data_IF_315336562334
#
_entry.id   IF_315336562334
#
_cell.length_a   1.000
_cell.length_b   1.000
_cell.length_c   1.000
_cell.angle_alpha   90.00
_cell.angle_beta   90.00
_cell.angle_gamma   90.00
#
_symmetry.space_group_name_H-M   'P 1'
#
loop_
_entity.id
_entity.type
_entity.pdbx_description
1 polymer ?
#
# COMPACT_ATOMS: atom_id res chain seq x y z
N UNK A 1 -17.53 9.20 -10.88
CA UNK A 1 -17.44 8.25 -11.77
C UNK A 1 -15.82 8.21 -12.57
N UNK A 2 -16.12 8.86 -13.39
CA UNK A 2 -14.69 9.18 -14.37
C UNK A 2 -13.70 9.94 -13.94
N UNK A 3 -14.01 11.10 -12.94
CA UNK A 3 -12.78 11.54 -12.45
C UNK A 3 -12.44 10.62 -11.30
N UNK A 4 -12.49 9.88 -10.76
CA UNK A 4 -12.40 8.67 -9.68
C UNK A 4 -11.35 7.65 -10.45
N UNK A 5 -11.66 7.31 -11.31
CA UNK A 5 -11.17 6.22 -12.07
C UNK A 5 -9.56 7.11 -12.71
N UNK A 6 -9.63 8.21 -13.48
CA UNK A 6 -8.64 8.90 -13.69
C UNK A 6 -7.96 9.28 -13.15
N UNK A 7 -7.66 9.81 -11.42
CA UNK A 7 -7.45 10.16 -10.20
C UNK A 7 -6.37 8.71 -9.57
N UNK A 8 -7.07 7.62 -9.78
CA UNK A 8 -6.24 6.50 -8.98
C UNK A 8 -5.09 5.70 -10.03
N UNK A 9 -5.59 5.39 -11.45
CA UNK A 9 -4.67 5.15 -12.41
C UNK A 9 -3.31 5.78 -12.19
N UNK A 10 -3.33 7.86 -12.12
CA UNK A 10 -2.58 8.39 -12.42
C UNK A 10 -1.62 8.70 -11.19
N UNK A 11 -2.53 8.52 -9.60
CA UNK A 11 -1.77 8.81 -8.34
C UNK A 11 -0.96 7.05 -8.50
N UNK A 12 -1.43 6.27 -8.81
CA UNK A 12 -0.44 4.89 -8.88
C UNK A 12 0.51 5.29 -10.27
N UNK A 13 0.42 5.78 -11.12
CA UNK A 13 1.46 5.62 -12.10
C UNK A 13 2.55 7.24 -11.34
N UNK A 14 1.81 7.77 -10.90
CA UNK A 14 2.86 8.79 -10.39
C UNK A 14 3.88 8.29 -9.08
N UNK A 15 3.18 7.39 -7.96
CA UNK A 15 3.65 6.47 -7.24
C UNK A 15 4.86 4.97 -7.81
N UNK A 16 4.95 5.02 -9.00
CA UNK A 16 5.50 3.78 -9.57
C UNK A 16 6.38 4.87 -10.37
N UNK A 17 6.57 5.91 -10.86
CA UNK A 17 7.29 6.99 -11.29
C UNK A 17 8.38 7.39 -10.46
N UNK A 18 7.72 7.76 -8.92
CA UNK A 18 8.70 8.10 -7.65
C UNK A 18 9.30 7.24 -7.02
N UNK A 19 9.07 6.35 -7.13
CA UNK A 19 9.45 4.93 -6.65
C UNK A 19 10.69 4.67 -7.40
N UNK A 20 11.17 4.58 -8.99
CA UNK A 20 11.72 4.21 -9.88
C UNK A 20 13.00 5.67 -9.62
N UNK A 21 12.57 6.53 -9.43
CA UNK A 21 13.04 7.69 -8.86
C UNK A 21 14.17 7.64 -7.94
N UNK A 22 13.71 7.39 -6.68
CA UNK A 22 13.72 7.29 -5.68
C UNK A 22 14.99 5.82 -5.53
N UNK A 23 14.60 4.50 -6.44
CA UNK A 23 15.30 3.49 -6.77
C UNK A 23 16.73 3.95 -7.32
N UNK A 24 16.60 4.48 -8.14
CA UNK A 24 17.90 4.98 -9.12
C UNK A 24 18.64 5.71 -8.26
N UNK A 25 18.45 6.73 -7.76
CA UNK A 25 18.88 7.96 -6.83
C UNK A 25 19.76 7.44 -5.91
N UNK A 26 19.27 6.24 -5.41
CA UNK A 26 19.85 5.39 -4.18
C UNK A 26 21.10 4.50 -4.59
N UNK A 27 20.88 4.18 -5.90
CA UNK A 27 22.15 3.80 -6.46
C UNK A 27 22.83 4.25 -7.23
N UNK A 28 22.96 5.71 -7.35
CA UNK A 28 23.55 6.53 -8.11
C UNK A 28 25.04 7.11 -7.01
N UNK A 29 25.86 6.53 -7.74
CA UNK A 29 27.05 7.10 -6.36
C UNK A 29 27.24 8.70 -6.90
N UNK A 30 26.64 9.54 -7.30
CA UNK A 30 27.09 10.98 -8.31
C UNK A 30 25.93 11.47 -7.31
N UNK A 31 26.63 12.84 -7.08
CA UNK A 31 25.68 14.03 -5.73
C UNK A 31 25.08 14.82 -6.88
N UNK A 32 23.72 14.15 -7.26
CA UNK A 32 23.23 15.30 -8.54
C UNK A 32 22.79 16.75 -7.90
N UNK A 33 23.33 17.25 -8.18
CA UNK A 33 23.18 18.69 -7.21
C UNK A 33 21.61 19.65 -8.05
N UNK A 34 21.11 18.79 -9.42
CA UNK A 34 20.19 19.90 -9.95
C UNK A 34 18.94 18.69 -10.59
N UNK A 35 18.04 19.01 -10.03
CA UNK A 35 16.59 18.16 -10.96
C UNK A 35 15.66 18.98 -11.75
N UNK A 36 15.83 18.91 -12.55
CA UNK A 36 15.27 19.56 -13.94
C UNK A 36 13.32 18.74 -13.92
N UNK A 37 12.49 18.98 -13.55
CA UNK A 37 11.28 18.26 -13.40
C UNK A 37 10.27 19.30 -14.33
N UNK A 38 10.02 19.38 -15.45
CA UNK A 38 9.88 20.65 -16.48
C UNK A 38 9.10 21.54 -16.57
N UNK A 39 8.33 21.51 -15.15
CA UNK A 39 7.74 23.33 -14.86
C UNK A 39 8.63 23.63 -13.54
N UNK A 40 9.60 22.88 -13.02
CA UNK A 40 10.22 23.18 -11.86
C UNK A 40 11.97 23.05 -12.40
N UNK A 41 12.72 24.22 -12.09
CA UNK A 41 14.35 23.25 -11.52
C UNK A 41 14.14 23.67 -10.02
N UNK A 42 14.74 22.56 -9.35
CA UNK A 42 14.95 22.40 -8.03
C UNK A 42 16.50 22.12 -7.76
N UNK A 43 17.20 23.38 -7.05
CA UNK A 43 18.64 23.18 -6.67
C UNK A 43 19.18 23.12 -5.98
N UNK A 44 19.33 21.48 -5.58
CA UNK A 44 19.93 20.45 -4.26
C UNK A 44 20.98 21.34 -3.80
N UNK A 45 21.88 22.20 -4.10
CA UNK A 45 22.69 23.08 -2.86
C UNK A 45 21.96 24.04 -2.52
N UNK A 46 20.93 24.02 -2.30
CA UNK A 46 20.61 25.29 -1.86
C UNK A 46 19.15 24.22 -0.34
N UNK A 47 19.14 23.22 -0.69
CA UNK A 47 18.33 22.86 0.97
C UNK A 47 18.91 22.20 1.45
N UNK A 48 19.25 22.17 2.14
CA UNK A 48 19.59 21.38 3.41
C UNK A 48 19.15 19.52 3.41
N UNK A 49 18.52 18.96 2.27
CA UNK A 49 17.99 18.22 2.60
C UNK A 49 18.80 17.79 0.88
N UNK A 50 19.18 16.24 0.71
CA UNK A 50 19.84 15.81 -0.62
C UNK A 50 18.47 14.82 -1.30
N UNK A 51 19.12 14.72 -2.76
CA UNK A 51 18.17 14.56 -3.52
C UNK A 51 17.59 13.02 -3.27
N UNK A 52 17.59 12.73 -2.53
CA UNK A 52 17.08 10.65 -1.72
C UNK A 52 16.14 11.15 -0.96
N UNK A 53 16.13 12.13 0.30
CA UNK A 53 15.25 12.93 0.97
C UNK A 53 14.33 13.61 0.50
N UNK A 54 14.43 14.37 -0.63
CA UNK A 54 13.50 14.24 -1.35
C UNK A 54 12.52 14.17 -2.10
N UNK A 55 13.18 12.68 -2.70
CA UNK A 55 12.35 11.68 -3.66
C UNK A 55 12.03 10.58 -2.45
N UNK A 56 12.53 10.59 -0.93
CA UNK A 56 12.01 9.81 -0.23
C UNK A 56 10.30 10.84 0.14
N UNK A 57 10.83 11.58 0.61
CA UNK A 57 9.37 12.26 0.95
C UNK A 57 8.14 12.26 0.10
N UNK A 58 8.47 12.26 -1.41
CA UNK A 58 7.54 12.78 -2.25
C UNK A 58 6.70 11.26 -2.39
N UNK A 59 8.25 10.34 -1.89
CA UNK A 59 7.10 8.96 -1.96
C UNK A 59 6.36 8.36 -1.12
N UNK A 60 6.82 8.69 -0.09
CA UNK A 60 5.87 8.38 1.10
C UNK A 60 4.19 9.58 1.41
N UNK A 61 4.34 10.84 0.15
CA UNK A 61 3.23 11.71 0.10
C UNK A 61 2.49 11.05 -0.71
N UNK A 62 2.94 10.56 -2.41
CA UNK A 62 1.98 9.83 -3.13
C UNK A 62 1.54 8.16 -2.71
N UNK A 63 2.46 7.56 -1.82
CA UNK A 63 2.03 6.38 -1.05
C UNK A 63 0.94 6.27 -0.12
N UNK A 64 0.79 7.73 0.75
CA UNK A 64 -0.20 8.14 1.68
C UNK A 64 -1.96 8.44 0.95
N UNK A 65 -1.47 9.01 -0.75
CA UNK A 65 -2.65 9.56 -1.31
C UNK A 65 -2.97 7.71 -1.70
N UNK A 66 -1.97 7.21 -2.30
CA UNK A 66 -2.37 5.97 -3.07
C UNK A 66 -2.85 4.96 -2.10
N UNK A 67 -2.66 4.58 -0.85
CA UNK A 67 -3.31 3.96 0.32
C UNK A 67 -4.51 4.59 0.35
N UNK A 68 -4.83 5.56 0.60
CA UNK A 68 -6.15 6.73 0.79
C UNK A 68 -7.37 6.00 -0.62
N UNK A 69 -7.08 5.96 -1.70
CA UNK A 69 -7.77 5.94 -3.13
C UNK A 69 -7.90 4.29 -2.82
N UNK A 70 -6.65 3.19 -2.24
CA UNK A 70 -6.85 1.41 -1.80
C UNK A 70 -8.10 1.70 -0.97
N UNK A 71 -8.21 2.37 0.25
CA UNK A 71 -8.97 2.02 1.20
C UNK A 71 -10.42 2.88 1.02
N UNK A 72 -10.18 3.70 0.33
CA UNK A 72 -12.02 4.07 -0.47
C UNK A 72 -12.15 3.78 -1.44
N UNK A 73 -11.27 3.71 -2.47
CA UNK A 73 -11.80 3.46 -4.06
C UNK A 73 -11.79 1.89 -4.25
N UNK A 74 -13.24 1.18 -5.21
CA UNK A 74 -13.45 0.13 -5.92
C UNK A 74 -13.05 -1.14 -5.37
N UNK A 75 -14.60 -1.44 -4.69
CA UNK A 75 -14.88 -3.12 -3.81
C UNK A 75 -14.00 -4.24 -4.74
N UNK A 76 -13.76 -4.40 -6.13
CA UNK A 76 -13.59 -5.63 -7.06
C UNK A 76 -11.96 -5.53 -6.79
N UNK A 77 -11.15 -4.63 -6.76
CA UNK A 77 -9.69 -4.84 -6.77
C UNK A 77 -9.28 -5.22 -4.92
N UNK A 78 -10.30 -4.92 -4.26
CA UNK A 78 -10.39 -4.71 -2.73
C UNK A 78 -10.51 -6.36 -2.43
N UNK A 79 -11.80 -6.97 -3.27
CA UNK A 79 -12.11 -8.53 -2.67
C UNK A 79 -11.32 -9.25 -3.38
N UNK A 80 -10.49 -8.61 -4.55
CA UNK A 80 -9.37 -9.81 -5.11
C UNK A 80 -8.43 -9.77 -4.34
N UNK A 81 -7.89 -8.65 -3.45
CA UNK A 81 -6.98 -8.71 -2.49
C UNK A 81 -7.01 -9.34 -1.32
N UNK A 82 -8.47 -9.38 -0.69
CA UNK A 82 -8.69 -10.17 0.18
C UNK A 82 -8.62 -11.47 -0.11
N UNK A 83 -9.23 -12.10 -0.97
CA UNK A 83 -9.88 -13.34 -1.72
C UNK A 83 -8.01 -14.25 -1.25
N UNK A 84 -7.49 -13.61 -2.05
CA UNK A 84 -5.93 -14.19 -2.20
C UNK A 84 -5.50 -15.10 -0.52
N UNK A 85 -4.65 -15.91 -0.86
CA UNK A 85 -4.23 -16.81 0.30
C UNK A 85 -3.43 -16.29 0.90
N UNK A 86 -2.59 -15.57 1.30
CA UNK A 86 -2.41 -14.22 2.01
C UNK A 86 -2.93 -13.79 2.83
N UNK A 87 -3.98 -13.40 2.77
CA UNK A 87 -5.13 -12.86 3.43
C UNK A 87 -5.59 -14.05 3.89
N UNK A 88 -6.29 -14.97 3.45
CA UNK A 88 -7.02 -15.68 4.28
C UNK A 88 -6.10 -16.42 5.02
N UNK A 89 -4.94 -16.72 5.12
CA UNK A 89 -3.81 -17.29 5.83
C UNK A 89 -3.50 -16.53 7.19
N UNK A 90 -3.64 -15.32 6.81
CA UNK A 90 -3.95 -14.07 7.96
C UNK A 90 -4.65 -13.68 9.17
N UNK A 91 -6.33 -14.43 8.10
CA UNK A 91 -7.34 -14.66 8.83
C UNK A 91 -7.56 -15.47 9.93
N UNK A 92 -6.82 -16.42 9.29
CA UNK A 92 -7.36 -18.22 10.04
C UNK A 92 -6.62 -18.22 10.86
N UNK A 93 -5.53 -17.64 10.90
CA UNK A 93 -4.63 -17.80 11.95
C UNK A 93 -4.81 -17.41 13.54
N UNK A 94 -5.24 -18.65 14.11
CA UNK A 94 -5.55 -18.34 15.90
C UNK A 94 -4.68 -17.89 16.80
N UNK A 95 -3.78 -18.36 16.45
CA UNK A 95 -1.99 -17.68 17.50
C UNK A 95 -2.01 -16.24 17.34
N UNK A 96 -2.04 -15.20 18.49
CA UNK A 96 -1.32 -14.09 18.10
C UNK A 96 0.29 -13.78 18.13
N UNK A 97 1.00 -15.16 18.52
CA UNK A 97 2.39 -15.07 18.45
C UNK A 97 2.48 -15.03 17.16
N UNK A 98 1.98 -16.28 16.30
CA UNK A 98 2.35 -16.59 14.73
C UNK A 98 1.60 -15.33 13.90
N UNK A 99 0.90 -14.30 14.35
CA UNK A 99 0.42 -13.29 13.76
C UNK A 99 1.05 -12.53 13.80
N UNK A 100 2.12 -12.49 14.78
CA UNK A 100 2.54 -10.90 15.59
C UNK A 100 4.67 -10.79 14.73
N UNK A 101 4.80 -12.70 14.91
CA UNK A 101 6.32 -12.34 15.11
C UNK A 101 6.53 -13.39 13.08
N UNK A 102 5.85 -14.08 13.15
CA UNK A 102 5.78 -15.18 12.10
C UNK A 102 5.03 -14.25 10.35
N UNK A 103 3.91 -14.36 10.50
CA UNK A 103 2.87 -13.77 9.54
C UNK A 103 3.72 -12.49 9.41
N UNK A 104 3.99 -11.73 9.92
CA UNK A 104 4.76 -10.29 9.44
C UNK A 104 5.43 -10.74 7.93
N UNK A 105 6.89 -11.34 8.20
CA UNK A 105 7.76 -12.38 7.11
C UNK A 105 6.81 -12.51 5.95
N UNK A 106 6.20 -13.61 6.19
CA UNK A 106 5.20 -14.76 5.78
C UNK A 106 4.71 -13.75 4.30
N UNK A 107 3.71 -13.43 4.81
CA UNK A 107 3.01 -12.47 4.27
C UNK A 107 3.04 -11.03 3.30
N UNK A 108 4.38 -10.83 2.61
CA UNK A 108 5.31 -10.07 2.02
C UNK A 108 5.52 -10.80 0.57
N UNK A 109 5.87 -12.13 1.26
CA UNK A 109 6.29 -13.46 0.11
C UNK A 109 4.95 -14.23 -0.52
N UNK A 110 4.21 -14.58 0.36
CA UNK A 110 2.62 -15.17 0.29
C UNK A 110 1.79 -13.83 -0.98
N UNK A 111 1.84 -12.91 -0.56
CA UNK A 111 1.29 -11.75 -1.52
C UNK A 111 1.83 -11.45 -2.67
N UNK A 112 3.34 -11.68 -2.93
CA UNK A 112 4.08 -11.41 -4.36
C UNK A 112 3.47 -12.72 -4.73
N UNK A 113 3.68 -14.32 -4.53
CA UNK A 113 2.54 -15.26 -5.15
C UNK A 113 1.31 -15.16 -5.36
N UNK A 114 0.26 -14.54 -4.14
CA UNK A 114 -0.87 -14.05 -5.23
C UNK A 114 -0.90 -13.41 -6.24
N UNK A 115 0.22 -12.31 -6.44
CA UNK A 115 -0.04 -11.58 -7.35
C UNK A 115 0.33 -11.85 -8.69
N UNK A 116 1.17 -12.88 -9.03
CA UNK A 116 1.22 -13.83 -9.77
C UNK A 116 -0.15 -15.05 -10.20
N UNK A 117 -1.25 -15.04 -9.34
CA UNK A 117 -2.47 -15.87 -9.82
C UNK A 117 -3.86 -15.07 -10.24
N UNK A 118 -3.50 -14.03 -9.42
CA UNK A 118 -4.74 -12.69 -9.50
C UNK A 118 -4.99 -11.97 -10.92
N UNK A 119 -5.93 -11.36 -11.46
CA UNK A 119 -5.67 -10.66 -12.35
C UNK A 119 -5.34 -9.40 -11.72
N UNK A 120 -4.83 -8.13 -12.26
CA UNK A 120 -4.86 -6.95 -11.50
C UNK A 120 -4.23 -6.67 -10.24
N UNK A 121 -3.52 -8.17 -9.66
CA UNK A 121 -3.19 -8.11 -8.34
C UNK A 121 -2.13 -7.63 -8.08
N UNK A 122 -1.05 -7.99 -9.31
CA UNK A 122 0.32 -7.30 -9.51
C UNK A 122 0.24 -5.72 -9.40
N UNK A 123 -0.28 -5.79 -10.51
CA UNK A 123 -0.77 -3.63 -10.80
C UNK A 123 -1.28 -3.12 -9.62
N UNK A 124 -1.99 -3.65 -8.66
CA UNK A 124 -2.68 -3.24 -6.98
C UNK A 124 -1.33 -3.12 -6.90
N UNK A 125 -0.55 -4.50 -6.07
CA UNK A 125 0.34 -4.32 -5.04
C UNK A 125 2.13 -3.95 -5.16
N UNK A 126 2.31 -4.32 -6.66
CA UNK A 126 3.32 -3.83 -6.83
C UNK A 126 4.17 -2.20 -6.60
N UNK A 127 2.76 -0.97 -6.81
CA UNK A 127 3.31 -0.01 -5.67
C UNK A 127 3.93 0.01 -4.34
N UNK A 128 2.55 -1.02 -3.87
CA UNK A 128 3.37 -1.24 -2.50
C UNK A 128 4.49 -1.46 -2.24
N UNK A 129 4.52 -2.85 -2.43
CA UNK A 129 6.16 -3.43 -2.38
C UNK A 129 7.06 -2.43 -2.39
N UNK A 130 7.13 -1.78 -4.01
CA UNK A 130 8.79 -0.78 -4.26
C UNK A 130 8.93 -0.07 -2.99
N UNK A 131 7.46 0.75 -2.88
CA UNK A 131 7.41 1.93 -1.83
C UNK A 131 8.09 1.27 -0.41
N UNK A 132 8.18 0.30 0.22
CA UNK A 132 8.47 -0.28 1.57
C UNK A 132 10.07 -0.99 1.34
N UNK A 133 10.35 -1.51 -0.28
CA UNK A 133 11.82 -1.49 -0.26
C UNK A 133 12.22 -0.49 -0.49
N UNK A 134 12.15 0.61 -1.12
CA UNK A 134 12.90 1.87 -1.25
C UNK A 134 12.93 2.30 0.11
N UNK A 135 11.58 2.23 0.88
CA UNK A 135 12.15 3.32 2.34
C UNK A 135 12.80 2.37 3.19
N UNK A 136 13.17 1.30 2.62
CA UNK A 136 14.41 0.52 3.59
C UNK A 136 15.50 0.87 2.97
N UNK A 137 16.15 0.40 1.65
CA UNK A 137 17.14 1.06 1.35
C UNK A 137 18.02 2.70 1.61
N UNK A 138 16.61 3.35 1.55
CA UNK A 138 16.81 4.56 2.07
C UNK A 138 17.17 4.71 3.81
N UNK A 139 16.51 3.98 4.28
CA UNK A 139 16.95 3.70 5.79
C UNK A 139 18.19 3.30 5.98
N UNK A 140 18.61 2.19 5.13
CA UNK A 140 20.05 1.40 5.52
C UNK A 140 20.91 2.51 4.67
N UNK A 141 20.73 3.58 3.71
CA UNK A 141 21.81 4.60 3.62
C UNK A 141 21.98 5.85 4.79
N UNK A 142 20.46 6.27 4.90
CA UNK A 142 20.97 7.28 5.38
C UNK A 142 21.54 7.00 7.15
N UNK A 143 21.04 5.56 7.76
CA UNK A 143 21.66 5.79 9.32
C UNK A 143 23.03 5.20 9.34
N UNK A 144 23.39 5.62 9.89
CA UNK A 144 25.00 5.81 10.52
C UNK A 144 25.90 4.20 10.66
N UNK A 145 26.59 4.19 10.59
CA UNK A 145 27.44 2.45 10.32
C UNK A 145 27.37 1.79 11.89
N UNK A 146 27.83 2.70 12.85
CA UNK A 146 27.76 2.84 14.10
C UNK A 146 26.25 2.23 14.28
N UNK A 147 25.04 2.89 13.66
CA UNK A 147 23.44 2.11 14.54
C UNK A 147 23.45 0.98 13.20
N UNK A 148 23.96 0.67 12.64
CA UNK A 148 23.45 -0.31 11.45
C UNK A 148 23.07 -1.78 12.65
N UNK A 149 23.17 -1.75 14.00
CA UNK A 149 22.66 -3.18 14.50
C UNK A 149 20.89 -2.71 14.67
N UNK A 150 20.68 -1.58 14.73
CA UNK A 150 19.23 -0.80 14.88
C UNK A 150 18.88 -1.00 13.66
N UNK A 151 19.23 -1.67 12.69
CA UNK A 151 18.75 -1.70 10.94
C UNK A 151 17.52 -3.27 11.17
N UNK A 152 18.06 -4.07 11.84
CA UNK A 152 17.25 -5.20 11.91
C UNK A 152 15.52 -4.50 12.55
N UNK A 153 16.03 -3.76 13.61
CA UNK A 153 15.12 -3.32 14.23
C UNK A 153 14.25 -2.46 13.26
N UNK A 154 14.75 -1.55 12.47
CA UNK A 154 14.08 -0.56 11.61
C UNK A 154 13.27 -1.52 10.44
N UNK A 155 13.83 -2.59 10.39
CA UNK A 155 13.14 -3.68 9.25
C UNK A 155 11.96 -4.03 9.67
N UNK A 156 12.16 -4.37 10.92
CA UNK A 156 11.14 -5.16 12.16
C UNK A 156 9.79 -4.06 12.11
N UNK A 157 10.16 -3.09 12.30
CA UNK A 157 9.45 -2.21 12.29
C UNK A 157 8.09 -1.82 11.27
N UNK A 158 9.28 -1.66 9.75
CA UNK A 158 8.72 -1.17 8.53
C UNK A 158 7.74 -2.67 7.97
N UNK A 159 7.97 -3.67 8.49
CA UNK A 159 7.59 -4.78 8.14
C UNK A 159 6.01 -4.79 8.74
N UNK A 160 5.97 -4.39 10.16
CA UNK A 160 4.79 -4.09 11.16
C UNK A 160 3.83 -3.08 10.40
N UNK A 161 4.62 -1.69 9.96
CA UNK A 161 3.65 -1.50 9.08
C UNK A 161 3.11 -1.62 8.22
N UNK A 162 3.62 -2.50 7.14
CA UNK A 162 3.15 -3.46 6.24
C UNK A 162 2.07 -4.28 6.33
N UNK A 163 2.20 -4.64 7.85
CA UNK A 163 0.96 -5.48 7.79
C UNK A 163 -0.23 -4.64 8.58
N UNK A 164 0.35 -3.76 9.35
CA UNK A 164 -1.12 -3.05 10.17
C UNK A 164 -1.83 -2.66 8.84
N UNK A 165 -1.29 -1.80 7.70
CA UNK A 165 -1.91 -1.46 6.47
C UNK A 165 -2.67 -2.40 5.91
N UNK A 166 -2.23 -3.68 5.46
CA UNK A 166 -3.03 -4.57 4.90
C UNK A 166 -4.03 -5.15 5.82
N UNK A 167 -3.97 -5.17 7.51
CA UNK A 167 -4.69 -5.54 8.02
C UNK A 167 -6.27 -4.11 8.00
N UNK A 168 -5.79 -3.19 7.77
CA UNK A 168 -6.91 -1.73 7.91
C UNK A 168 -7.45 -2.11 6.14
N UNK A 169 -6.83 -2.71 5.43
CA UNK A 169 -7.63 -3.00 4.24
C UNK A 169 -8.80 -4.03 4.46
N UNK A 170 -8.26 -5.10 4.97
CA UNK A 170 -9.65 -6.30 5.79
C UNK A 170 -10.47 -5.92 6.26
N UNK A 171 -9.89 -5.06 7.48
CA UNK A 171 -11.11 -4.29 8.09
C UNK A 171 -11.92 -4.00 7.21
N UNK A 172 -11.81 -2.42 6.44
CA UNK A 172 -12.70 -2.09 5.54
C UNK A 172 -13.36 -2.93 4.72
N UNK A 173 -12.89 -3.65 4.01
CA UNK A 173 -13.74 -4.92 3.39
C UNK A 173 -14.88 -5.26 4.50
N UNK A 174 -14.35 -6.03 5.28
CA UNK A 174 -15.26 -6.24 6.11
C UNK A 174 -16.89 -5.66 6.46
N UNK A 175 -16.47 -4.10 6.89
CA UNK A 175 -17.44 -3.24 7.11
C UNK A 175 -18.49 -3.34 5.86
N UNK A 176 -17.96 -3.38 4.48
CA UNK A 176 -18.42 -2.51 3.20
C UNK A 176 -19.26 -3.73 3.11
N UNK A 177 -19.01 -5.31 2.91
CA UNK A 177 -19.60 -6.68 2.94
C UNK A 177 -21.03 -6.76 3.67
N UNK A 178 -20.52 -6.15 5.55
CA UNK A 178 -21.53 -6.42 5.82
C UNK A 178 -22.99 -5.50 6.02
N UNK A 179 -22.25 -3.91 5.68
CA UNK A 179 -23.23 -3.08 4.85
C UNK A 179 -24.15 -3.45 3.96
N UNK A 180 -23.41 -4.04 3.07
CA UNK A 180 -23.89 -4.91 1.51
C UNK A 180 -25.09 -5.70 2.13
N UNK A 181 -24.09 -6.71 3.04
CA UNK A 181 -25.63 -7.73 3.17
C UNK A 181 -27.25 -7.09 4.23
N UNK A 182 -26.66 -6.00 4.91
CA UNK A 182 -27.50 -5.18 5.76
C UNK A 182 -28.64 -4.84 4.65
N UNK A 183 -28.29 -4.16 3.69
CA UNK A 183 -28.76 -3.60 3.00
C UNK A 183 -29.73 -4.52 2.03
N UNK A 184 -29.17 -5.51 1.44
CA UNK A 184 -29.95 -6.46 1.01
C UNK A 184 -31.18 -7.48 1.70
N UNK A 185 -30.57 -7.37 2.89
CA UNK A 185 -31.96 -8.00 3.97
C UNK A 185 -33.06 -6.95 4.08
N UNK A 186 -32.45 -5.77 4.72
CA UNK A 186 -33.66 -4.91 4.62
C UNK A 186 -34.51 -4.70 3.35
N UNK A 187 -33.83 -4.86 2.22
CA UNK A 187 -34.45 -4.63 0.77
C UNK A 187 -35.51 -5.72 0.82
N UNK A 188 -34.95 -7.39 1.06
CA UNK A 188 -35.64 -8.22 1.17
C UNK A 188 -36.70 -8.19 1.70
N UNK A 189 -37.12 -7.85 3.00
CA UNK A 189 -37.62 -6.88 4.28
C UNK A 189 -38.99 -6.42 3.31
N UNK A 190 -38.83 -5.08 2.92
CA UNK A 190 -39.62 -4.58 2.47
C UNK A 190 -40.17 -4.85 1.58
N UNK A 191 -39.69 -5.61 0.39
CA UNK A 191 -40.59 -6.41 -0.41
C UNK A 191 -41.54 -7.40 -0.11
N UNK A 192 -41.01 -8.12 1.01
CA UNK A 192 -42.37 -8.79 1.68
C UNK A 192 -43.06 -8.14 2.52
N UNK A 193 -42.96 -7.28 2.72
CA UNK A 193 -44.20 -6.01 3.81
C UNK A 193 -44.92 -5.94 2.67
N UNK A 194 -44.35 -5.11 1.52
CA UNK A 194 -45.08 -4.79 0.29
C UNK A 194 -45.92 -5.75 -0.23
N UNK A 195 -45.59 -7.02 -0.43
CA UNK A 195 -46.68 -8.35 -1.25
C UNK A 195 -47.52 -8.35 0.26
N UNK A 196 -47.05 -8.29 1.56
CA UNK A 196 -48.34 -8.89 2.30
C UNK A 196 -49.38 -7.35 2.69
N UNK A 197 -48.95 -6.11 2.05
CA UNK A 197 -49.96 -5.29 2.37
C UNK A 197 -50.77 -4.86 1.29
N UNK A 198 -50.60 -5.71 0.09
CA UNK A 198 -51.34 -5.65 -1.19
C UNK A 198 -52.66 -7.22 -1.11
N UNK A 199 -52.95 -7.91 -0.56
CA UNK A 199 -53.53 -8.93 -0.23
C UNK A 199 -54.74 -8.18 0.82
#
# INVERSE_FOLDING_TARGET
MMYEINSYNSVRRNLIFVNLLLSLSLLSADNITIINLYLFKIDLNKVSLGLNDVLFIITLYFFMIYFSFLYNNENNTLEDLIKSKSFRTLRNTKSKIKKFFYLPFLIPFLVIFDGFKIKNFLIVISPYILTFINIFFYLYQAIPTIYKSFLVLTFMILIQFFNISIILLDHKYNEIKKKYLDDKFNNNLKEKYKINKKR
#
